data_IF_181573076321
#
_entry.id   IF_181573076321
#
_cell.length_a   1.000
_cell.length_b   1.000
_cell.length_c   1.000
_cell.angle_alpha   90.00
_cell.angle_beta   90.00
_cell.angle_gamma   90.00
#
_symmetry.space_group_name_H-M   'P 1'
#
loop_
_entity.id
_entity.type
_entity.pdbx_description
1 polymer ?
#
# COMPACT_ATOMS: atom_id res chain seq x y z
N UNK A 1 1.09 15.80 30.60
CA UNK A 1 1.48 16.31 28.98
C UNK A 1 0.17 15.56 28.53
N UNK A 2 -0.56 15.94 28.04
CA UNK A 2 -1.95 15.17 26.84
C UNK A 2 -0.72 14.46 25.44
N UNK A 3 -1.61 13.30 25.25
CA UNK A 3 -1.22 12.62 23.53
C UNK A 3 -1.42 13.98 22.69
N UNK A 4 -2.29 14.77 22.44
CA UNK A 4 -2.68 15.94 21.62
C UNK A 4 -1.33 17.01 21.69
N UNK A 5 -0.95 17.59 22.77
CA UNK A 5 0.08 18.66 23.59
C UNK A 5 1.17 17.76 22.66
N UNK A 6 1.81 16.69 22.96
CA UNK A 6 2.56 15.98 22.37
C UNK A 6 3.52 16.20 20.49
N UNK A 7 1.39 15.08 20.11
CA UNK A 7 1.83 15.44 18.64
C UNK A 7 1.76 16.70 17.74
N UNK A 8 1.29 17.45 18.55
CA UNK A 8 1.53 18.86 18.30
C UNK A 8 2.36 19.91 18.34
N UNK A 9 3.17 19.40 19.18
CA UNK A 9 4.67 19.70 19.53
C UNK A 9 5.82 19.16 18.21
N UNK A 10 5.47 17.98 17.82
CA UNK A 10 6.21 17.35 16.82
C UNK A 10 5.94 17.70 15.79
N UNK A 11 4.34 18.23 15.34
CA UNK A 11 4.03 18.75 13.94
C UNK A 11 4.88 19.76 13.84
N UNK A 12 4.83 20.94 14.92
CA UNK A 12 5.59 22.36 15.13
C UNK A 12 6.71 22.19 14.73
N UNK A 13 7.82 20.81 14.90
CA UNK A 13 8.94 20.47 15.06
C UNK A 13 9.53 20.30 13.60
N UNK A 14 8.87 19.42 12.57
CA UNK A 14 8.69 18.97 11.41
C UNK A 14 8.60 19.58 10.14
N UNK A 15 9.24 19.76 9.67
CA UNK A 15 9.34 20.30 7.77
C UNK A 15 7.50 20.57 7.46
N UNK A 16 7.48 21.85 7.13
CA UNK A 16 6.13 21.54 6.29
C UNK A 16 5.60 20.76 5.60
N UNK A 17 6.46 20.48 4.79
CA UNK A 17 6.25 19.21 4.01
C UNK A 17 5.59 18.01 4.71
N UNK A 18 5.92 17.62 5.72
CA UNK A 18 5.82 16.24 6.44
C UNK A 18 5.24 16.81 7.97
N UNK A 19 5.41 17.99 8.18
CA UNK A 19 4.29 18.17 9.63
C UNK A 19 3.30 17.28 10.29
N UNK A 20 2.51 17.37 8.85
CA UNK A 20 1.72 16.09 9.27
C UNK A 20 1.10 14.59 9.53
N UNK A 21 3.02 14.33 9.25
CA UNK A 21 3.08 13.09 9.53
C UNK A 21 3.13 12.51 11.00
N UNK A 22 3.37 13.58 12.27
CA UNK A 22 2.68 13.09 13.71
C UNK A 22 0.96 12.82 13.90
N UNK A 23 0.11 13.71 12.92
CA UNK A 23 -1.02 13.55 13.18
C UNK A 23 -1.38 12.23 13.29
N UNK A 24 -0.92 10.99 12.50
CA UNK A 24 -1.40 10.32 11.80
C UNK A 24 -0.70 8.75 11.97
N UNK A 25 -0.96 7.67 12.60
CA UNK A 25 -0.57 6.70 12.39
C UNK A 25 -0.73 5.73 10.67
N UNK A 26 -0.11 4.94 10.53
CA UNK A 26 -0.25 4.46 9.23
C UNK A 26 -0.12 2.96 8.77
N UNK A 27 -1.16 2.92 8.04
CA UNK A 27 -1.05 0.79 8.14
C UNK A 27 -0.83 0.71 6.52
N UNK A 28 0.19 0.23 6.49
CA UNK A 28 0.94 -0.10 4.57
C UNK A 28 0.12 -1.72 4.60
N UNK A 29 -0.03 -2.35 3.19
CA UNK A 29 -0.61 -3.15 3.44
C UNK A 29 -1.15 -3.29 1.20
N UNK A 30 -1.05 -4.94 0.91
CA UNK A 30 -1.90 -4.90 -0.43
C UNK A 30 -3.13 -4.96 -1.06
N UNK A 31 -3.52 -4.44 -1.87
CA UNK A 31 -5.36 -3.82 -1.83
C UNK A 31 -6.34 -4.79 -1.88
N UNK A 32 -5.44 -5.95 -2.07
CA UNK A 32 -6.47 -7.33 -1.21
C UNK A 32 -6.55 -7.17 0.17
N UNK A 33 -5.71 -7.04 0.78
CA UNK A 33 -5.96 -6.99 2.15
C UNK A 33 -6.52 -5.39 2.96
N UNK A 34 -6.49 -4.67 1.59
CA UNK A 34 -6.76 -3.45 2.02
C UNK A 34 -8.76 -3.50 1.99
N UNK A 35 -9.30 -4.51 0.80
CA UNK A 35 -10.63 -4.79 1.12
C UNK A 35 -11.49 -5.37 1.93
N UNK A 36 -10.41 -6.30 2.73
CA UNK A 36 -10.87 -6.96 4.04
C UNK A 36 -10.90 -5.95 5.15
N UNK A 37 -9.72 -4.70 5.12
CA UNK A 37 -10.45 -4.26 6.52
C UNK A 37 -11.53 -3.38 6.15
N UNK A 38 -11.41 -2.53 4.73
CA UNK A 38 -12.47 -1.68 4.56
C UNK A 38 -13.76 -2.66 5.06
N UNK A 39 -13.95 -3.89 4.42
CA UNK A 39 -15.44 -4.81 5.06
C UNK A 39 -15.53 -5.13 6.19
N UNK A 40 -14.33 -5.24 6.81
CA UNK A 40 -14.46 -5.97 8.01
C UNK A 40 -14.79 -4.30 9.13
N UNK A 41 -14.18 -3.48 8.97
CA UNK A 41 -13.66 -2.06 9.34
C UNK A 41 -12.81 -2.48 10.77
N UNK A 42 -11.39 -3.50 10.47
CA UNK A 42 -10.75 -3.57 11.20
C UNK A 42 -9.41 -3.84 10.51
N UNK A 43 -8.61 -3.73 11.45
CA UNK A 43 -6.69 -3.82 11.18
C UNK A 43 -6.17 -5.07 12.21
N UNK A 44 -6.43 -6.29 11.48
CA UNK A 44 -6.48 -7.01 12.38
C UNK A 44 -4.94 -7.99 12.78
N UNK A 45 -4.78 -8.31 14.00
CA UNK A 45 -3.44 -9.11 13.96
C UNK A 45 -3.64 -9.97 12.96
N UNK A 46 -1.60 -10.26 13.14
CA UNK A 46 -1.15 -11.36 11.87
C UNK A 46 -2.05 -12.76 12.26
N UNK A 47 -2.09 -13.31 13.61
CA UNK A 47 -2.35 -14.51 13.95
C UNK A 47 -4.35 -14.53 13.69
N UNK A 48 -4.91 -13.66 14.02
CA UNK A 48 -6.20 -13.76 13.68
C UNK A 48 -6.58 -13.20 12.15
N UNK A 49 -6.11 -12.75 11.59
CA UNK A 49 -6.10 -12.38 10.02
C UNK A 49 -5.73 -13.20 9.46
N UNK A 50 -5.39 -14.50 9.83
CA UNK A 50 -4.84 -16.06 9.35
C UNK A 50 -5.70 -17.02 9.71
N UNK A 51 -6.16 -16.87 10.62
CA UNK A 51 -7.02 -17.79 11.78
C UNK A 51 -8.80 -17.74 10.50
N UNK A 52 -9.00 -16.37 10.37
CA UNK A 52 -10.35 -15.92 9.75
C UNK A 52 -10.28 -15.83 8.17
N UNK A 53 -9.04 -16.46 7.46
CA UNK A 53 -8.80 -16.07 6.08
C UNK A 53 -8.60 -14.83 5.76
N UNK A 54 -8.52 -13.89 6.19
CA UNK A 54 -8.81 -12.37 5.97
C UNK A 54 -7.49 -11.96 5.06
N UNK A 55 -6.12 -12.68 5.23
CA UNK A 55 -5.07 -12.67 5.08
C UNK A 55 -4.72 -13.29 3.51
N UNK A 56 -5.04 -12.28 2.29
CA UNK A 56 -5.07 -12.95 0.71
C UNK A 56 -3.22 -12.68 0.47
N UNK A 57 -3.34 -11.69 1.13
CA UNK A 57 -1.07 -11.27 0.40
C UNK A 57 -0.88 -11.49 1.57
N UNK A 58 0.21 -11.78 1.74
CA UNK A 58 1.59 -12.16 3.00
C UNK A 58 2.69 -11.09 2.40
N UNK A 59 2.61 -9.66 3.26
CA UNK A 59 3.51 -9.07 2.55
C UNK A 59 4.71 -8.93 3.61
N UNK A 60 5.07 -9.87 4.93
CA UNK A 60 5.89 -10.25 5.39
C UNK A 60 6.98 -10.86 4.86
N UNK A 61 7.96 -10.90 5.14
CA UNK A 61 9.80 -11.58 4.65
C UNK A 61 9.15 -12.86 5.16
N UNK A 62 9.16 -13.89 4.86
CA UNK A 62 9.34 -15.89 5.97
C UNK A 62 10.17 -15.49 6.91
N UNK A 63 11.84 -14.70 6.24
CA UNK A 63 12.96 -14.51 7.13
C UNK A 63 12.45 -13.88 8.30
N UNK A 64 11.88 -13.09 7.96
CA UNK A 64 11.24 -12.26 9.19
C UNK A 64 10.44 -12.75 10.52
N UNK A 65 9.56 -13.09 9.79
CA UNK A 65 8.77 -14.29 10.04
C UNK A 65 8.87 -15.21 11.13
N UNK A 66 10.53 -15.96 10.61
CA UNK A 66 10.63 -17.06 11.25
C UNK A 66 11.47 -17.06 13.12
N UNK A 67 12.07 -15.22 12.58
CA UNK A 67 12.63 -14.98 13.88
C UNK A 67 12.27 -14.17 14.48
N UNK A 68 10.44 -13.45 14.03
CA UNK A 68 9.98 -13.09 15.05
C UNK A 68 9.18 -13.67 16.18
N UNK A 69 9.17 -13.27 17.58
CA UNK A 69 8.30 -14.26 18.64
C UNK A 69 6.62 -14.07 18.05
N UNK A 70 6.22 -15.26 18.73
CA UNK A 70 4.98 -15.89 18.28
C UNK A 70 4.45 -14.08 18.95
N UNK A 71 4.50 -13.77 19.98
CA UNK A 71 3.65 -12.87 20.64
C UNK A 71 3.62 -11.87 19.76
N UNK A 72 4.71 -11.10 19.13
CA UNK A 72 4.21 -9.92 18.07
C UNK A 72 3.15 -10.32 16.98
N UNK A 73 2.91 -11.68 16.43
CA UNK A 73 2.00 -11.72 15.27
C UNK A 73 0.58 -11.82 16.16
N UNK A 74 0.23 -11.52 18.00
CA UNK A 74 -0.60 -11.26 18.50
C UNK A 74 -1.25 -9.98 18.35
N UNK A 75 -0.16 -9.06 17.57
CA UNK A 75 -0.65 -7.72 17.73
C UNK A 75 -1.02 -7.03 16.45
N UNK A 76 -1.62 -5.95 15.93
CA UNK A 76 -2.18 -5.11 15.29
C UNK A 76 -0.78 -3.96 14.79
N UNK A 77 -0.63 -3.59 13.83
CA UNK A 77 0.79 -2.87 13.77
C UNK A 77 0.53 -1.32 12.61
N UNK A 78 0.81 -0.51 13.19
CA UNK A 78 0.97 0.80 12.73
C UNK A 78 2.37 1.29 12.86
N UNK A 79 2.84 2.69 11.69
CA UNK A 79 4.17 2.68 11.97
C UNK A 79 3.69 4.67 12.08
N UNK A 80 4.41 4.95 12.62
CA UNK A 80 4.62 6.58 12.97
C UNK A 80 4.77 7.51 11.77
N UNK A 81 5.51 6.94 10.56
CA UNK A 81 5.52 7.62 9.13
C UNK A 81 5.56 6.74 8.27
N UNK A 82 5.08 7.22 7.15
CA UNK A 82 5.55 6.41 5.37
C UNK A 82 7.11 6.60 5.42
N UNK A 83 7.17 6.09 4.61
CA UNK A 83 8.71 5.90 4.01
C UNK A 83 9.38 4.55 5.21
N UNK A 84 8.83 3.87 5.38
CA UNK A 84 9.68 2.76 6.85
C UNK A 84 10.35 2.17 5.93
N UNK A 85 11.60 1.64 6.17
CA UNK A 85 12.35 0.43 6.04
C UNK A 85 11.48 -0.74 5.36
N UNK A 86 10.72 -1.33 6.06
CA UNK A 86 9.78 -2.11 5.65
C UNK A 86 8.75 -2.14 4.35
N UNK A 87 8.14 -0.67 4.13
CA UNK A 87 7.80 -0.71 2.69
C UNK A 87 9.27 -0.27 1.49
N UNK A 88 10.47 0.07 2.00
CA UNK A 88 11.65 0.32 0.98
C UNK A 88 11.49 -1.55 0.42
N UNK A 89 11.44 -2.68 1.15
CA UNK A 89 11.88 -3.49 0.64
C UNK A 89 11.07 -4.33 0.21
N UNK A 90 8.93 -3.48 0.37
CA UNK A 90 8.05 -4.83 0.02
C UNK A 90 7.23 -3.69 -0.95
N UNK A 91 7.44 -2.41 -1.17
CA UNK A 91 6.42 -1.68 -2.42
C UNK A 91 6.65 -1.88 -3.94
N UNK A 92 5.69 -2.40 -4.46
CA UNK A 92 5.59 -2.60 -5.86
C UNK A 92 5.73 -3.50 -6.07
N UNK A 93 5.24 -4.27 -7.14
CA UNK A 93 5.58 -5.39 -7.84
C UNK A 93 7.31 -6.02 -8.05
N UNK A 94 7.89 -6.62 -7.74
CA UNK A 94 9.11 -7.08 -8.38
C UNK A 94 8.88 -8.73 -8.88
N UNK A 95 9.84 -9.18 -9.99
CA UNK A 95 10.18 -10.57 -10.32
C UNK A 95 11.09 -11.07 -9.24
N UNK A 96 10.84 -12.26 -9.10
CA UNK A 96 11.44 -13.26 -8.11
C UNK A 96 12.89 -12.61 -8.08
N UNK A 97 13.68 -12.99 -9.43
CA UNK A 97 14.77 -12.99 -9.61
C UNK A 97 15.21 -11.43 -9.08
N UNK A 98 14.37 -10.16 -9.01
CA UNK A 98 15.04 -8.96 -8.73
C UNK A 98 14.63 -8.91 -7.04
N UNK A 99 14.13 -9.89 -6.18
CA UNK A 99 13.66 -9.46 -4.81
C UNK A 99 14.93 -9.60 -4.33
N UNK A 100 15.22 -9.47 -3.17
CA UNK A 100 16.44 -9.57 -2.46
C UNK A 100 16.06 -11.18 -1.72
N UNK A 101 16.92 -12.38 -1.73
CA UNK A 101 16.00 -13.48 -1.30
C UNK A 101 16.02 -13.69 -0.29
N UNK A 102 16.67 -12.92 0.84
CA UNK A 102 16.30 -12.91 2.38
C UNK A 102 14.98 -12.10 2.69
N UNK A 103 14.30 -11.48 1.91
CA UNK A 103 13.34 -10.58 2.04
C UNK A 103 12.24 -11.16 1.15
N UNK A 104 12.29 -11.97 0.99
CA UNK A 104 11.12 -12.16 -0.61
C UNK A 104 9.36 -11.93 -0.33
N UNK A 105 9.25 -10.50 -0.11
CA UNK A 105 8.26 -10.04 0.46
C UNK A 105 7.95 -8.91 -0.84
N UNK A 106 6.57 -8.66 -1.18
CA UNK A 106 6.12 -8.30 -2.54
C UNK A 106 4.85 -7.38 -2.09
N UNK A 107 4.79 -6.38 -2.38
CA UNK A 107 3.04 -5.39 -2.35
C UNK A 107 2.77 -5.00 -3.37
N UNK A 108 2.24 -5.62 -4.59
CA UNK A 108 2.20 -5.27 -5.63
C UNK A 108 1.64 -4.02 -6.09
N UNK A 109 0.20 -3.90 -5.36
CA UNK A 109 -0.77 -2.67 -5.49
C UNK A 109 -0.58 -1.82 -3.66
N UNK A 110 -0.07 -1.36 -3.62
CA UNK A 110 0.22 -0.97 -2.35
C UNK A 110 -0.58 0.29 -1.83
N UNK A 111 -1.43 -0.14 -0.69
CA UNK A 111 -2.12 1.34 0.02
C UNK A 111 -2.06 1.37 1.51
N UNK A 112 -2.21 2.66 1.72
CA UNK A 112 -1.96 3.71 3.24
C UNK A 112 -3.24 3.78 3.64
N UNK A 113 -3.60 2.89 4.90
CA UNK A 113 -4.68 4.02 5.63
C UNK A 113 -3.84 5.11 6.80
N UNK A 114 -4.48 5.95 6.56
CA UNK A 114 -3.93 7.08 7.57
C UNK A 114 -5.31 6.82 8.99
N UNK A 115 -5.00 6.96 10.08
CA UNK A 115 -5.57 6.68 11.52
C UNK A 115 -5.20 7.57 12.34
N UNK A 116 -6.22 8.57 12.61
CA UNK A 116 -5.71 9.65 13.36
C UNK A 116 -5.07 9.44 14.99
N UNK A 117 -4.14 9.72 14.85
CA UNK A 117 -2.77 9.43 16.21
C UNK A 117 -3.71 9.20 17.43
N UNK A 118 -4.29 10.84 18.12
CA UNK A 118 -4.34 11.07 19.25
C UNK A 118 -5.79 9.77 19.32
N UNK A 119 -7.06 9.25 18.84
CA UNK A 119 -7.84 8.67 18.66
C UNK A 119 -7.09 7.22 18.83
N UNK A 120 -6.23 6.74 18.32
CA UNK A 120 -5.71 5.72 18.31
C UNK A 120 -5.02 5.46 19.57
N UNK A 121 -4.45 5.95 20.41
CA UNK A 121 -3.19 6.48 21.69
C UNK A 121 -4.26 6.32 22.73
N UNK A 122 -5.78 7.16 22.49
CA UNK A 122 -6.56 7.10 23.49
C UNK A 122 -7.34 5.56 23.83
N UNK A 123 -7.08 4.61 22.51
CA UNK A 123 -7.54 3.45 22.66
C UNK A 123 -7.09 2.33 23.84
N UNK A 124 -7.86 1.48 24.51
CA UNK A 124 -7.50 0.82 25.57
C UNK A 124 -6.04 -0.52 25.17
N UNK A 125 -5.66 -0.79 25.63
CA UNK A 125 -4.62 -1.56 25.40
C UNK A 125 -3.82 -1.32 24.08
N UNK A 126 -3.71 0.51 23.53
CA UNK A 126 -2.78 0.58 22.53
C UNK A 126 -1.34 0.42 23.49
N UNK A 127 -0.62 0.34 23.01
CA UNK A 127 0.77 0.48 23.43
C UNK A 127 1.70 0.72 22.16
N UNK A 128 2.88 0.98 22.36
CA UNK A 128 3.93 1.66 21.18
C UNK A 128 5.64 1.32 21.64
N UNK A 129 6.22 1.06 20.47
CA UNK A 129 7.68 1.18 20.66
C UNK A 129 8.69 2.52 20.14
N UNK A 130 9.85 2.12 20.82
CA UNK A 130 11.12 2.93 19.98
C UNK A 130 11.52 2.48 18.60
N UNK A 131 11.60 1.54 18.43
CA UNK A 131 12.09 0.88 17.19
C UNK A 131 10.98 -0.59 16.37
N UNK A 132 11.44 -0.63 15.73
CA UNK A 132 10.92 -2.40 15.67
C UNK A 132 10.44 -3.44 16.34
N UNK A 133 9.08 -3.97 16.31
CA UNK A 133 8.91 -5.14 16.89
C UNK A 133 9.36 -6.60 16.24
N UNK A 134 9.85 -6.19 14.76
CA UNK A 134 10.04 -7.61 14.39
C UNK A 134 11.46 -7.81 14.76
N UNK A 135 11.51 -9.48 14.38
CA UNK A 135 13.05 -10.36 14.82
C UNK A 135 13.45 -9.91 16.24
N UNK A 136 12.56 -9.72 17.23
CA UNK A 136 12.94 -9.44 18.65
C UNK A 136 12.23 -10.13 19.40
N UNK A 137 12.71 -10.89 20.63
CA UNK A 137 12.65 -11.71 21.54
C UNK A 137 11.86 -11.11 22.63
N UNK A 138 12.38 -9.36 22.87
CA UNK A 138 11.66 -9.06 24.24
C UNK A 138 11.16 -7.52 23.46
N UNK A 139 9.85 -7.71 23.35
CA UNK A 139 8.74 -6.35 22.74
C UNK A 139 8.87 -5.03 23.05
N UNK A 140 9.57 -5.07 24.89
CA UNK A 140 10.11 -3.21 24.86
C UNK A 140 8.70 -2.51 24.69
N UNK A 141 7.31 -3.18 24.63
CA UNK A 141 6.04 -2.23 24.67
C UNK A 141 5.92 -0.90 25.45
N UNK A 142 5.62 0.27 25.35
CA UNK A 142 5.35 1.35 26.29
C UNK A 142 4.28 1.45 26.04
N UNK A 143 3.07 2.56 27.08
CA UNK A 143 1.94 3.16 27.05
C UNK A 143 2.07 4.28 28.08
N UNK A 144 0.88 5.32 28.08
CA UNK A 144 0.89 6.18 28.52
C UNK A 144 1.49 7.70 27.95
N UNK A 145 0.85 8.49 28.32
CA UNK A 145 1.22 9.71 27.44
C UNK A 145 2.47 10.50 27.73
N UNK A 146 3.24 10.13 29.10
CA UNK A 146 4.27 10.42 30.31
C UNK A 146 5.48 9.66 28.81
N UNK A 147 5.16 7.97 28.77
CA UNK A 147 6.66 7.15 28.04
C UNK A 147 6.52 7.50 26.81
N UNK A 148 5.15 8.14 26.03
CA UNK A 148 4.93 8.72 24.37
C UNK A 148 5.99 9.96 24.02
N UNK A 149 6.05 10.78 25.17
CA UNK A 149 6.69 12.17 25.19
C UNK A 149 7.78 12.08 25.57
N UNK A 150 9.03 10.64 26.05
CA UNK A 150 10.33 10.24 25.59
C UNK A 150 10.49 9.73 24.48
N UNK A 151 9.58 9.46 23.61
CA UNK A 151 10.02 8.69 22.68
C UNK A 151 11.30 9.43 21.65
N UNK A 152 12.23 9.22 20.87
CA UNK A 152 13.23 9.34 20.36
C UNK A 152 12.54 9.84 18.90
N UNK A 153 11.50 10.46 18.96
CA UNK A 153 10.67 11.69 17.53
C UNK A 153 12.24 12.22 16.45
N UNK A 154 13.38 12.63 16.65
CA UNK A 154 13.80 13.15 16.06
C UNK A 154 14.71 11.86 14.98
N UNK A 155 14.74 10.60 15.84
CA UNK A 155 15.06 9.31 14.84
C UNK A 155 13.79 9.06 14.02
N UNK A 156 12.76 9.07 14.95
CA UNK A 156 11.59 8.45 14.19
C UNK A 156 10.88 8.81 13.03
N UNK A 157 11.17 10.37 13.08
CA UNK A 157 11.03 10.98 11.99
C UNK A 157 12.47 11.73 10.98
N UNK A 158 13.20 11.01 11.29
CA UNK A 158 14.98 11.49 10.41
C UNK A 158 14.46 10.97 9.21
N UNK A 159 14.83 12.37 8.33
CA UNK A 159 14.27 12.24 6.93
C UNK A 159 16.61 12.80 6.49
N UNK A 160 16.43 12.15 5.19
CA UNK A 160 17.56 12.73 4.52
C UNK A 160 19.03 11.75 4.64
N UNK A 161 20.27 12.03 4.25
CA UNK A 161 20.92 11.18 4.57
C UNK A 161 21.80 11.13 5.64
N UNK A 162 22.48 9.69 6.44
CA UNK A 162 23.09 9.61 7.60
C UNK A 162 24.42 8.66 7.61
N UNK A 163 25.19 9.14 8.37
CA UNK A 163 26.57 8.91 8.16
C UNK A 163 26.50 7.57 8.45
N UNK A 164 27.54 6.67 8.20
CA UNK A 164 27.88 5.19 8.54
C UNK A 164 27.81 5.02 10.09
N UNK A 165 28.06 5.29 11.03
CA UNK A 165 28.33 5.41 12.32
C UNK A 165 26.69 5.10 13.29
N UNK A 166 25.56 6.23 12.76
CA UNK A 166 24.28 6.01 12.87
C UNK A 166 23.48 5.53 11.61
N UNK A 167 23.46 4.61 10.91
CA UNK A 167 22.45 4.15 10.49
C UNK A 167 22.09 3.10 10.48
N UNK A 168 22.27 2.42 11.50
CA UNK A 168 21.44 1.23 12.00
C UNK A 168 20.63 1.24 12.62
N UNK A 169 20.69 2.44 13.68
CA UNK A 169 20.45 2.91 15.00
C UNK A 169 18.89 3.93 14.45
N UNK A 170 19.34 4.28 12.95
CA UNK A 170 17.95 5.40 12.50
C UNK A 170 17.51 4.51 11.69
N UNK A 171 17.70 3.25 11.43
CA UNK A 171 16.76 2.35 10.38
C UNK A 171 16.12 1.78 11.58
N UNK A 172 16.24 0.83 12.60
CA UNK A 172 15.57 1.07 13.86
C UNK A 172 14.75 2.12 13.92
N UNK A 173 14.74 2.94 14.23
CA UNK A 173 14.11 4.14 14.83
C UNK A 173 12.77 4.35 13.89
N UNK A 174 13.46 4.60 12.62
CA UNK A 174 12.53 4.57 11.72
C UNK A 174 11.25 3.71 11.27
N UNK A 175 11.25 2.64 11.97
CA UNK A 175 10.43 1.61 12.13
C UNK A 175 9.82 1.10 13.23
N UNK A 176 10.07 2.43 13.99
CA UNK A 176 8.95 2.42 15.30
C UNK A 176 7.24 2.12 14.93
N UNK A 177 6.90 1.38 16.26
CA UNK A 177 5.18 0.95 15.57
C UNK A 177 4.72 1.54 17.05
N UNK A 178 3.11 1.65 16.76
CA UNK A 178 2.09 1.40 17.28
C UNK A 178 1.08 0.04 17.37
N UNK A 179 0.67 -0.64 18.47
CA UNK A 179 0.77 -2.15 18.64
C UNK A 179 -0.49 -1.76 19.36
N UNK A 180 -1.40 -2.83 19.12
CA UNK A 180 -2.70 -3.16 19.85
C UNK A 180 -2.69 -4.86 19.51
N UNK A 181 -2.87 -5.36 20.42
CA UNK A 181 -3.81 -7.29 20.70
C UNK A 181 -4.68 -7.23 19.71
N UNK A 182 -5.10 -8.37 18.98
CA UNK A 182 -5.97 -8.60 18.30
C UNK A 182 -6.32 -7.62 16.84
N UNK A 183 -6.27 -6.79 17.63
CA UNK A 183 -7.02 -5.72 16.19
C UNK A 183 -6.79 -4.78 16.57
N UNK A 184 -7.35 -3.39 15.38
CA UNK A 184 -7.66 -1.76 15.91
C UNK A 184 -8.88 -1.58 15.24
N UNK A 185 -9.87 -1.11 15.16
CA UNK A 185 -10.45 -0.58 14.97
C UNK A 185 -10.63 0.54 14.02
N UNK A 186 -11.23 0.67 12.77
CA UNK A 186 -10.46 1.91 12.50
C UNK A 186 -12.09 2.99 12.17
N UNK A 187 -12.95 2.48 12.82
CA UNK A 187 -14.41 3.00 11.92
C UNK A 187 -14.20 4.80 12.61
N UNK A 188 -13.89 5.05 14.10
CA UNK A 188 -14.05 6.36 14.58
C UNK A 188 -12.45 7.15 14.40
N UNK A 189 -11.11 6.22 14.00
CA UNK A 189 -10.06 6.69 13.69
C UNK A 189 -9.08 6.88 12.46
N UNK A 190 -10.11 6.06 11.37
CA UNK A 190 -9.66 6.22 10.03
C UNK A 190 -10.13 7.82 9.34
N UNK A 191 -8.73 8.49 9.00
CA UNK A 191 -9.01 9.56 7.76
C UNK A 191 -8.77 9.75 6.69
N UNK A 192 -8.42 8.91 6.04
CA UNK A 192 -7.92 8.68 4.94
C UNK A 192 -7.57 7.37 4.09
N UNK A 193 -7.71 7.17 2.77
CA UNK A 193 -7.08 6.08 2.55
C UNK A 193 -6.14 6.15 0.76
N UNK A 194 -4.84 5.96 1.34
CA UNK A 194 -4.22 6.71 -0.31
C UNK A 194 -3.57 5.74 -0.77
N UNK A 195 -4.22 5.69 -2.31
CA UNK A 195 -3.29 5.00 -3.31
C UNK A 195 -2.21 5.38 -3.59
N UNK A 196 -1.20 4.33 -4.76
CA UNK A 196 0.24 5.79 -5.04
C UNK A 196 -0.60 6.09 -6.10
N UNK A 197 -1.22 5.84 -7.09
CA UNK A 197 -1.57 6.06 -8.77
C UNK A 197 -3.27 6.03 -9.09
N UNK A 198 -3.75 7.00 -10.01
CA UNK A 198 -4.96 6.80 -10.61
C UNK A 198 -5.56 5.60 -10.68
N UNK A 199 -4.50 4.64 -11.34
CA UNK A 199 -4.47 3.32 -11.85
C UNK A 199 -5.52 2.54 -10.49
N UNK A 200 -4.63 2.58 -9.58
CA UNK A 200 -4.84 2.13 -8.72
C UNK A 200 -6.05 2.34 -7.28
N UNK A 201 -6.17 3.81 -7.46
CA UNK A 201 -7.69 4.07 -6.84
C UNK A 201 -8.74 4.05 -7.70
N UNK A 202 -8.61 4.03 -9.07
CA UNK A 202 -9.46 3.08 -9.82
C UNK A 202 -9.67 1.87 -9.46
N UNK A 203 -9.00 1.14 -9.56
CA UNK A 203 -9.24 -0.41 -9.28
C UNK A 203 -9.69 -0.81 -7.64
N UNK A 204 -9.45 0.03 -6.69
CA UNK A 204 -9.91 -0.01 -5.43
C UNK A 204 -11.07 0.20 -5.40
N UNK A 205 -11.45 1.66 -6.38
CA UNK A 205 -12.93 2.03 -6.12
C UNK A 205 -13.83 0.56 -6.82
N UNK A 206 -13.39 0.21 -7.74
CA UNK A 206 -13.62 -0.74 -8.15
C UNK A 206 -14.18 -2.28 -7.90
N UNK A 207 -13.44 -2.58 -7.40
CA UNK A 207 -13.51 -3.80 -6.53
C UNK A 207 -14.30 -3.33 -5.22
N UNK A 208 -14.14 -2.32 -4.25
CA UNK A 208 -15.57 -1.98 -3.69
C UNK A 208 -16.55 -1.52 -4.22
N UNK A 209 -17.00 -0.95 -5.08
CA UNK A 209 -18.10 -0.77 -5.34
C UNK A 209 -18.80 -2.28 -6.25
N UNK A 210 -18.09 -3.18 -6.84
CA UNK A 210 -18.52 -4.69 -6.98
C UNK A 210 -18.81 -5.33 -5.65
N UNK A 211 -17.68 -5.26 -4.74
CA UNK A 211 -18.14 -6.40 -3.70
C UNK A 211 -18.73 -6.04 -2.88
N UNK A 212 -18.78 -4.54 -2.60
CA UNK A 212 -19.03 -4.08 -0.71
C UNK A 212 -19.35 -2.77 -1.09
N UNK A 213 -21.23 -3.04 -1.92
CA UNK A 213 -21.54 -1.26 -2.36
C UNK A 213 -21.67 -0.32 -1.17
N UNK A 214 -22.09 -1.05 -0.23
CA UNK A 214 -22.44 0.25 1.06
C UNK A 214 -20.98 0.56 1.40
N UNK A 215 -19.88 -0.30 1.65
CA UNK A 215 -18.44 0.41 1.94
C UNK A 215 -18.00 0.87 0.92
N UNK A 216 -18.62 1.30 -0.34
CA UNK A 216 -18.03 1.98 -1.46
C UNK A 216 -18.59 3.18 -1.17
N UNK A 217 -19.96 3.70 -0.88
CA UNK A 217 -20.98 4.97 -0.58
C UNK A 217 -20.04 5.62 0.17
N UNK A 218 -19.72 4.67 1.71
CA UNK A 218 -19.01 4.96 2.79
C UNK A 218 -17.65 5.38 2.90
N UNK A 219 -16.86 4.99 1.95
CA UNK A 219 -15.14 5.27 1.74
C UNK A 219 -14.80 6.05 0.63
N UNK A 220 -16.16 6.23 -0.38
CA UNK A 220 -14.72 6.69 -1.70
C UNK A 220 -14.78 8.08 -1.56
N UNK A 221 -15.37 9.08 -0.65
CA UNK A 221 -14.71 10.14 -0.18
C UNK A 221 -13.15 10.32 0.17
N UNK A 222 -13.16 9.54 0.57
CA UNK A 222 -11.64 9.42 1.45
C UNK A 222 -10.90 8.86 0.43
N UNK A 223 -10.98 7.90 0.12
CA UNK A 223 -10.11 7.41 -1.05
C UNK A 223 -9.40 8.19 -2.39
N UNK A 224 -8.32 8.58 -2.14
CA UNK A 224 -7.51 9.47 -2.87
C UNK A 224 -6.23 8.94 -3.35
N UNK A 225 -5.90 9.49 -4.37
CA UNK A 225 -4.26 9.37 -5.06
C UNK A 225 -3.53 10.77 -4.83
N UNK A 226 -2.72 11.30 -3.51
CA UNK A 226 -2.28 12.44 -3.97
C UNK A 226 -0.53 12.27 -3.76
N UNK A 227 0.26 12.54 -5.28
CA UNK A 227 1.84 12.29 -5.46
C UNK A 227 2.45 13.34 -4.38
N UNK A 228 1.74 14.34 -3.88
CA UNK A 228 1.94 15.53 -3.18
C UNK A 228 2.64 15.23 -1.97
N UNK A 229 1.90 14.09 -1.33
CA UNK A 229 2.15 13.37 -0.02
C UNK A 229 3.67 13.13 0.29
N UNK A 230 3.92 12.65 -1.22
CA UNK A 230 5.35 11.67 -1.05
C UNK A 230 5.41 10.40 -0.25
N UNK A 231 4.77 9.84 -0.21
CA UNK A 231 4.79 8.92 0.46
C UNK A 231 4.94 7.56 0.18
N UNK A 232 5.11 6.97 -0.65
CA UNK A 232 5.35 6.12 -1.61
C UNK A 232 6.96 6.03 -2.13
N UNK A 233 8.16 5.11 -2.43
CA UNK A 233 9.04 5.00 -2.67
C UNK A 233 8.94 4.90 -4.20
N UNK A 234 8.08 4.48 -4.92
CA UNK A 234 7.69 4.23 -6.18
C UNK A 234 8.54 2.91 -7.20
N UNK A 235 8.95 2.33 -6.14
CA UNK A 235 9.59 0.91 -6.19
C UNK A 235 8.80 -0.46 -6.94
N UNK A 236 9.58 -0.91 -7.98
CA UNK A 236 9.47 -1.97 -8.38
C UNK A 236 8.10 -1.74 -9.97
N UNK A 237 7.24 -2.66 -10.38
CA UNK A 237 6.81 -1.92 -11.93
C UNK A 237 5.77 -1.60 -11.70
N UNK A 238 4.43 -0.94 -11.96
CA UNK A 238 3.17 -0.84 -11.63
C UNK A 238 2.78 0.47 -12.87
N UNK A 239 1.09 0.07 -12.72
CA UNK A 239 0.76 0.61 -13.90
C UNK A 239 0.21 2.53 -13.02
N UNK A 240 0.61 3.22 -13.45
CA UNK A 240 -0.05 4.70 -13.35
C UNK A 240 -1.16 5.12 -14.00
N UNK A 241 -1.41 5.39 -15.29
CA UNK A 241 -2.70 5.03 -15.87
C UNK A 241 -3.20 4.45 -16.72
N UNK A 242 -4.14 4.20 -17.16
CA UNK A 242 -4.86 2.90 -18.28
C UNK A 242 -6.09 4.20 -19.18
N UNK A 243 -5.78 4.27 -20.29
CA UNK A 243 -6.74 5.07 -21.32
C UNK A 243 -7.13 4.53 -22.64
N UNK A 244 -8.05 4.61 -23.13
CA UNK A 244 -8.31 3.86 -24.58
C UNK A 244 -8.52 5.44 -25.12
N UNK A 245 -7.83 5.37 -26.76
CA UNK A 245 -7.68 6.45 -27.51
C UNK A 245 -8.14 5.82 -29.01
N UNK A 246 -9.22 4.43 -29.35
CA UNK A 246 -9.05 3.71 -30.43
C UNK A 246 -7.78 2.60 -30.18
N UNK A 247 -7.15 2.39 -29.12
CA UNK A 247 -6.14 1.72 -28.65
C UNK A 247 -6.04 1.93 -27.07
N UNK A 248 -6.07 0.30 -26.99
CA UNK A 248 -5.78 0.22 -25.24
C UNK A 248 -4.17 0.88 -24.84
N UNK A 249 -3.95 2.02 -24.33
CA UNK A 249 -2.81 2.23 -23.49
C UNK A 249 -2.57 1.83 -21.99
N UNK A 250 -1.68 1.10 -21.64
CA UNK A 250 -1.48 1.37 -20.29
C UNK A 250 0.05 1.58 -19.67
N UNK A 251 -0.19 3.02 -19.15
CA UNK A 251 1.36 3.37 -18.78
C UNK A 251 1.89 2.90 -17.47
N UNK A 252 3.13 2.66 -17.83
CA UNK A 252 3.85 1.99 -16.72
C UNK A 252 4.54 3.61 -15.66
N UNK A 253 5.18 3.12 -14.74
CA UNK A 253 6.12 3.95 -13.95
C UNK A 253 7.39 3.59 -14.52
N UNK A 254 8.26 5.20 -14.46
CA UNK A 254 9.49 5.37 -15.21
C UNK A 254 10.59 3.86 -14.82
N UNK A 255 11.27 4.02 -15.61
CA UNK A 255 12.09 2.78 -15.28
C UNK A 255 13.96 3.34 -14.43
N UNK A 256 13.81 4.63 -14.74
CA UNK A 256 14.72 4.92 -13.87
C UNK A 256 14.73 4.84 -12.24
N UNK A 257 13.22 4.89 -11.80
CA UNK A 257 12.91 4.47 -10.83
C UNK A 257 13.23 3.35 -10.21
N UNK A 258 12.91 2.15 -10.70
CA UNK A 258 13.16 0.49 -11.12
C UNK A 258 14.84 0.46 -10.90
N UNK A 259 15.53 1.05 -11.90
CA UNK A 259 16.80 0.62 -12.10
C UNK A 259 17.63 1.19 -11.09
N UNK A 260 17.11 2.30 -9.90
CA UNK A 260 17.13 3.14 -8.60
C UNK A 260 17.54 1.61 -7.58
N UNK A 261 17.21 0.73 -7.89
CA UNK A 261 16.38 -0.10 -6.52
C UNK A 261 16.63 -1.45 -7.22
N UNK A 262 17.52 -1.96 -8.21
CA UNK A 262 17.53 -3.23 -8.69
C UNK A 262 18.45 -2.72 -10.20
N UNK A 263 19.77 -3.61 -10.46
CA UNK A 263 20.59 -3.18 -11.58
C UNK A 263 20.13 -4.74 -12.68
N UNK A 264 19.63 -5.47 -11.88
CA UNK A 264 19.03 -7.09 -12.53
C UNK A 264 18.06 -6.92 -13.47
N UNK A 265 18.02 -6.99 -14.47
CA UNK A 265 16.85 -7.36 -15.57
C UNK A 265 15.99 -8.22 -15.54
N UNK A 266 14.62 -8.61 -15.51
CA UNK A 266 14.28 -9.82 -15.47
C UNK A 266 12.69 -9.76 -16.57
N UNK A 267 12.28 -10.42 -17.51
CA UNK A 267 10.99 -11.06 -17.92
C UNK A 267 9.77 -10.84 -16.73
N UNK A 268 8.19 -9.88 -17.05
CA UNK A 268 7.22 -9.78 -16.45
C UNK A 268 6.30 -10.69 -17.54
N UNK A 269 6.08 -11.57 -16.97
CA UNK A 269 4.43 -12.20 -17.92
C UNK A 269 3.23 -11.40 -17.84
N UNK A 270 3.04 -10.59 -18.61
CA UNK A 270 1.83 -9.31 -18.20
C UNK A 270 0.52 -10.09 -19.11
N UNK A 271 -0.13 -10.19 -18.13
CA UNK A 271 -1.71 -10.59 -18.88
C UNK A 271 -3.00 -9.51 -18.79
N UNK A 272 -3.23 -8.99 -20.12
CA UNK A 272 -4.46 -8.09 -19.99
C UNK A 272 -5.71 -8.61 -21.05
N UNK A 273 -6.37 -9.14 -20.25
CA UNK A 273 -7.86 -9.38 -20.23
C UNK A 273 -9.23 -8.40 -20.49
N UNK A 274 -9.36 -8.22 -21.55
CA UNK A 274 -10.99 -6.98 -22.38
C UNK A 274 -12.31 -7.92 -21.77
N UNK A 275 -12.68 -7.82 -21.02
CA UNK A 275 -14.47 -8.38 -21.13
C UNK A 275 -15.17 -7.17 -21.86
N UNK A 276 -16.06 -7.38 -22.76
CA UNK A 276 -16.70 -6.45 -23.44
C UNK A 276 -18.19 -6.22 -22.87
N UNK A 277 -18.76 -4.95 -22.48
CA UNK A 277 -20.28 -4.79 -21.73
C UNK A 277 -20.97 -4.93 -23.02
N UNK A 278 -22.13 -5.02 -22.75
CA UNK A 278 -23.41 -4.88 -23.44
C UNK A 278 -23.97 -3.57 -23.13
N UNK A 279 -25.13 -2.89 -23.32
CA UNK A 279 -25.55 -1.66 -22.49
C UNK A 279 -26.55 -1.72 -21.06
N UNK A 280 -26.30 -2.99 -21.17
CA UNK A 280 -27.14 -3.91 -19.55
C UNK A 280 -25.87 -4.14 -18.74
N UNK A 281 -24.86 -4.23 -19.06
CA UNK A 281 -23.60 -4.79 -18.54
C UNK A 281 -23.10 -6.33 -18.37
N UNK A 282 -23.56 -6.89 -19.42
CA UNK A 282 -23.40 -8.21 -19.84
C UNK A 282 -22.11 -8.43 -20.15
N UNK A 283 -21.21 -9.67 -19.91
CA UNK A 283 -20.61 -10.09 -21.04
C UNK A 283 -20.94 -10.51 -22.50
N UNK A 284 -20.12 -9.27 -23.13
CA UNK A 284 -20.35 -10.04 -24.86
C UNK A 284 -19.41 -10.54 -25.44
N UNK A 285 -18.27 -10.22 -25.08
CA UNK A 285 -16.73 -10.87 -25.29
C UNK A 285 -15.71 -10.77 -24.47
N UNK A 286 -14.69 -11.66 -25.64
CA UNK A 286 -13.59 -11.40 -24.39
C UNK A 286 -12.23 -11.17 -25.25
N UNK A 287 -11.57 -10.31 -25.34
CA UNK A 287 -9.72 -10.56 -25.84
C UNK A 287 -8.98 -10.84 -24.65
N UNK A 288 -7.89 -11.72 -24.89
CA UNK A 288 -6.74 -11.80 -23.82
C UNK A 288 -5.56 -11.30 -24.66
N UNK A 289 -4.48 -10.58 -24.42
CA UNK A 289 -2.95 -10.55 -24.91
C UNK A 289 -2.16 -11.05 -23.96
N UNK A 290 -1.14 -11.53 -24.29
CA UNK A 290 -0.12 -11.92 -23.17
C UNK A 290 0.95 -11.59 -23.64
N UNK A 291 1.64 -10.65 -23.03
CA UNK A 291 3.21 -9.64 -23.59
C UNK A 291 4.15 -10.32 -22.16
N UNK A 292 5.27 -9.92 -22.38
CA UNK A 292 6.63 -9.99 -22.49
C UNK A 292 7.28 -9.27 -22.04
N UNK A 293 7.09 -8.68 -20.19
CA UNK A 293 7.70 -6.90 -20.68
C UNK A 293 9.09 -7.52 -19.91
N UNK A 294 10.04 -6.16 -20.39
CA UNK A 294 11.30 -5.74 -19.79
C UNK A 294 11.23 -4.90 -17.96
N UNK A 295 11.20 -5.80 -17.19
CA UNK A 295 10.93 -5.25 -15.76
C UNK A 295 11.75 -3.60 -15.76
N UNK A 296 13.22 -3.67 -16.14
CA UNK A 296 13.71 -1.95 -16.50
C UNK A 296 13.93 -0.93 -17.78
N UNK A 297 12.82 -1.56 -18.59
CA UNK A 297 12.78 -0.33 -19.63
C UNK A 297 11.50 -0.31 -19.82
N UNK A 298 10.42 -1.06 -20.16
CA UNK A 298 9.04 -1.13 -20.42
C UNK A 298 8.53 0.42 -19.81
N UNK A 299 7.84 0.73 -20.64
CA UNK A 299 6.84 2.38 -20.15
C UNK A 299 5.82 2.26 -20.08
N UNK A 300 5.13 1.60 -21.76
CA UNK A 300 3.75 1.31 -21.59
C UNK A 300 3.75 0.24 -22.27
N UNK A 301 2.00 -0.33 -22.90
CA UNK A 301 1.82 -0.94 -22.96
C UNK A 301 0.51 -0.87 -24.22
N UNK A 302 0.61 -1.16 -25.40
CA UNK A 302 -0.45 -0.79 -26.33
C UNK A 302 -0.75 -2.45 -26.83
N UNK A 303 -2.27 -1.91 -26.99
CA UNK A 303 -3.04 -3.24 -27.21
C UNK A 303 -4.29 -2.89 -28.18
N UNK A 304 -4.37 -3.24 -29.63
CA UNK A 304 -5.10 -3.23 -30.36
C UNK A 304 -6.23 -3.55 -29.95
N UNK A 305 -7.45 -3.43 -29.65
CA UNK A 305 -8.70 -3.95 -29.97
C UNK A 305 -9.43 -4.02 -31.01
N UNK A 306 -9.32 -5.27 -31.25
CA UNK A 306 -10.31 -5.67 -32.30
C UNK A 306 -11.54 -5.77 -32.77
N UNK A 307 -12.43 -5.17 -33.51
CA UNK A 307 -14.27 -4.85 -33.40
C UNK A 307 -14.69 -4.95 -31.99
N UNK A 308 -14.57 -3.49 -31.47
CA UNK A 308 -15.70 -2.91 -30.44
C UNK A 308 -16.99 -2.67 -30.83
N UNK A 309 -17.91 -3.43 -30.56
CA UNK A 309 -19.35 -2.63 -31.07
C UNK A 309 -19.89 -2.54 -29.51
N UNK A 310 -18.62 -2.32 -28.48
CA UNK A 310 -19.25 -2.51 -26.89
C UNK A 310 -18.64 -1.10 -27.12
N UNK A 311 -19.94 0.05 -26.03
CA UNK A 311 -19.09 0.79 -25.53
C UNK A 311 -18.33 0.72 -24.43
N UNK A 312 -18.28 -0.17 -23.51
CA UNK A 312 -17.27 -0.31 -22.02
C UNK A 312 -17.08 -1.57 -21.88
N UNK A 313 -15.68 -1.54 -21.76
CA UNK A 313 -15.02 -2.94 -21.19
C UNK A 313 -15.03 -2.78 -19.99
N UNK A 314 -14.88 -4.29 -18.96
CA UNK A 314 -13.86 -4.17 -17.79
C UNK A 314 -12.34 -4.68 -18.34
N UNK A 315 -11.09 -4.27 -18.07
CA UNK A 315 -9.97 -4.71 -18.51
C UNK A 315 -9.35 -4.75 -16.94
N UNK A 316 -8.70 -5.99 -16.96
CA UNK A 316 -7.81 -6.70 -16.12
C UNK A 316 -6.77 -6.52 -16.13
N UNK A 317 -5.68 -6.62 -15.53
CA UNK A 317 -4.15 -6.59 -16.00
C UNK A 317 -3.33 -7.32 -14.70
N UNK A 318 -2.61 -8.43 -15.07
CA UNK A 318 -2.16 -9.34 -14.22
C UNK A 318 -0.21 -9.12 -14.36
N UNK A 319 0.60 -8.85 -13.70
CA UNK A 319 1.72 -9.08 -13.50
C UNK A 319 2.55 -11.19 -12.99
N UNK A 320 2.65 -11.93 -13.54
CA UNK A 320 2.68 -12.97 -13.08
C UNK A 320 1.91 -13.77 -12.39
N UNK A 321 0.70 -13.35 -12.63
CA UNK A 321 -0.47 -13.82 -11.81
C UNK A 321 -0.56 -12.79 -10.90
N UNK A 322 0.23 -11.83 -10.92
CA UNK A 322 -0.44 -11.22 -9.69
C UNK A 322 -1.13 -9.98 -10.19
N UNK A 323 -2.57 -9.83 -9.41
CA UNK A 323 -3.70 -8.56 -10.26
C UNK A 323 -2.51 -7.72 -9.95
N UNK A 324 -2.50 -6.52 -11.12
CA UNK A 324 -2.45 -5.19 -10.93
C UNK A 324 -3.71 -4.14 -11.00
N UNK A 325 -4.65 -4.30 -12.19
CA UNK A 325 -5.64 -3.48 -12.58
C UNK A 325 -7.03 -4.07 -12.74
N UNK A 326 -7.38 -3.61 -12.44
CA UNK A 326 -9.26 -3.83 -12.64
C UNK A 326 -9.89 -2.99 -12.56
N UNK A 327 -10.76 -2.75 -13.40
CA UNK A 327 -12.19 -0.99 -13.79
C UNK A 327 -12.26 -1.46 -15.06
N UNK A 328 -14.04 -0.91 -15.45
CA UNK A 328 -14.68 -0.83 -16.06
C UNK A 328 -13.82 0.85 -17.14
N UNK A 329 -13.84 0.70 -18.36
CA UNK A 329 -13.34 1.36 -19.21
C UNK A 329 -14.30 1.90 -20.05
N UNK A 330 -14.73 3.19 -20.28
CA UNK A 330 -15.32 3.80 -21.60
C UNK A 330 -14.44 3.30 -23.07
N UNK A 331 -14.78 3.03 -24.16
CA UNK A 331 -14.78 2.39 -25.47
C UNK A 331 -14.65 3.45 -26.33
N UNK A 332 -15.78 4.32 -26.44
CA UNK A 332 -16.33 5.11 -27.17
C UNK A 332 -15.52 6.07 -27.56
N UNK A 333 -14.98 6.30 -28.60
CA UNK A 333 -13.65 7.43 -28.97
C UNK A 333 -14.84 8.87 -29.12
N UNK A 334 -14.79 9.58 -28.57
CA UNK A 334 -15.38 10.67 -28.33
C UNK A 334 -14.55 11.48 -29.57
N UNK A 335 -15.74 11.40 -30.66
CA UNK A 335 -15.42 12.12 -32.03
C UNK A 335 -15.25 13.83 -31.20
N UNK A 336 -13.72 13.79 -31.43
CA UNK A 336 -13.61 15.51 -31.06
C UNK A 336 -13.94 16.30 -32.28
N UNK A 337 -15.09 16.44 -32.57
CA UNK A 337 -15.16 17.82 -33.47
C UNK A 337 -14.62 19.56 -32.98
#
# INVERSE_FOLDING_TARGET
>A
MTYREIIEAQRKRLPKSRNWWSMYFYHFTDIRNALNIIEKGWIYARHKASEEDLMVSDNASQAVLSVSSSEIKEYARLYFRPKTPTQYHNEGYKPETVRKADINANCPVPIFFFLDAEKVLLMDGVEFSKTTCAGTNDLNLLSGAENFAKLPFDKIYHEGAFSPEIRDDIIRHRQAEVVRRDGICIKDCLKGIVCRTPAEKQTLLYLLKTQYPDKYTAYKGIIRCDPSLDMFYNNGIFIRSLEYNGRLSIKLNDPEKRRKYSQNNAKVQCEVSVYFLSSVGNITGRSVANIVLDYLSETEIIIDLQNTISDFAIVEVSFDGNPMYKNIINLSIDSIM
#
